data_IF_353807631826
#
_entry.id   IF_353807631826
#
_cell.length_a   1.000
_cell.length_b   1.000
_cell.length_c   1.000
_cell.angle_alpha   90.00
_cell.angle_beta   90.00
_cell.angle_gamma   90.00
#
_symmetry.space_group_name_H-M   'P 1'
#
loop_
_entity.id
_entity.type
_entity.pdbx_description
1 polymer ?
#
# COMPACT_ATOMS: atom_id res chain seq x y z
N UNK A 1 4.44 -58.58 -35.21
CA UNK A 1 4.20 -57.39 -35.65
C UNK A 1 4.38 -56.27 -34.71
N UNK A 2 4.92 -55.60 -35.02
CA UNK A 2 5.91 -55.04 -35.37
C UNK A 2 7.14 -53.71 -34.50
N UNK A 3 8.13 -54.41 -34.37
CA UNK A 3 9.41 -53.16 -34.28
C UNK A 3 9.60 -51.72 -34.97
N UNK A 4 9.64 -50.82 -34.25
CA UNK A 4 10.24 -50.25 -35.03
C UNK A 4 11.18 -48.98 -33.99
N UNK A 5 12.24 -48.92 -33.58
CA UNK A 5 12.77 -47.54 -33.24
C UNK A 5 13.80 -47.26 -34.69
N UNK A 6 14.01 -46.34 -35.31
CA UNK A 6 14.67 -45.10 -34.27
C UNK A 6 15.16 -43.40 -34.04
N UNK A 7 16.08 -42.99 -33.49
CA UNK A 7 16.11 -41.55 -34.39
C UNK A 7 17.76 -41.72 -35.03
N UNK A 8 17.33 -40.76 -35.88
CA UNK A 8 19.09 -40.62 -36.61
C UNK A 8 19.64 -39.31 -36.41
N UNK A 9 21.01 -39.12 -36.07
CA UNK A 9 21.48 -37.46 -35.49
C UNK A 9 21.38 -36.98 -36.86
N UNK A 10 22.08 -35.92 -37.15
CA UNK A 10 23.47 -35.04 -37.87
C UNK A 10 23.37 -33.68 -38.24
N UNK A 11 23.93 -33.09 -37.45
CA UNK A 11 25.37 -32.74 -37.60
C UNK A 11 25.73 -31.35 -38.83
N UNK A 12 26.25 -30.49 -38.38
CA UNK A 12 27.23 -29.81 -39.10
C UNK A 12 27.28 -28.26 -39.23
N UNK A 13 28.10 -27.49 -38.37
CA UNK A 13 29.33 -27.17 -39.10
C UNK A 13 29.18 -25.94 -39.87
N UNK A 14 29.59 -24.73 -39.93
CA UNK A 14 30.86 -24.41 -40.33
C UNK A 14 31.02 -22.66 -39.86
N UNK A 15 31.93 -22.65 -38.49
CA UNK A 15 33.22 -21.77 -39.01
C UNK A 15 33.60 -20.76 -39.62
N UNK A 16 33.69 -19.91 -38.82
CA UNK A 16 35.05 -19.06 -39.49
C UNK A 16 34.43 -17.96 -38.84
N UNK A 17 35.47 -17.14 -37.61
CA UNK A 17 37.05 -16.70 -37.46
C UNK A 17 36.87 -15.57 -38.26
N UNK A 18 37.56 -14.12 -37.35
CA UNK A 18 38.98 -14.37 -37.16
C UNK A 18 39.41 -13.56 -36.54
N UNK A 19 40.43 -13.05 -35.38
CA UNK A 19 41.64 -11.70 -35.25
C UNK A 19 41.32 -10.55 -35.24
N UNK A 20 41.78 -9.64 -33.89
CA UNK A 20 43.03 -10.13 -32.99
C UNK A 20 43.69 -8.68 -33.14
N UNK A 21 44.53 -8.57 -32.29
CA UNK A 21 45.18 -8.20 -31.96
C UNK A 21 45.65 -7.69 -30.76
N UNK A 22 47.19 -7.79 -29.79
CA UNK A 22 46.88 -7.67 -28.70
C UNK A 22 48.74 -6.44 -28.55
N UNK A 23 48.52 -6.44 -26.88
CA UNK A 23 50.14 -5.38 -26.51
C UNK A 23 48.76 -4.53 -25.69
N UNK A 24 48.83 -4.48 -24.06
CA UNK A 24 50.09 -5.44 -23.57
C UNK A 24 50.83 -4.10 -22.20
N UNK A 25 50.31 -3.60 -21.06
CA UNK A 25 51.67 -3.13 -20.37
C UNK A 25 50.94 -3.21 -19.00
N UNK A 26 52.10 -3.53 -17.73
CA UNK A 26 51.45 -3.30 -16.56
C UNK A 26 51.15 -2.23 -15.76
N UNK A 27 51.00 -2.56 -14.41
CA UNK A 27 50.34 -1.36 -13.10
C UNK A 27 50.19 -1.63 -12.57
N UNK A 28 50.81 -1.88 -11.64
CA UNK A 28 50.88 -2.30 -9.73
C UNK A 28 50.05 -0.79 -9.45
N UNK A 29 48.90 -0.67 -8.48
CA UNK A 29 49.07 0.42 -7.59
C UNK A 29 47.77 -0.31 -6.45
N UNK A 30 48.47 -0.78 -5.17
CA UNK A 30 47.72 -0.50 -4.48
C UNK A 30 46.56 1.09 -4.01
N UNK A 31 45.63 0.92 -3.42
CA UNK A 31 44.61 1.80 -2.91
C UNK A 31 43.54 1.65 -2.36
N UNK A 32 43.06 2.09 -1.52
CA UNK A 32 41.56 2.33 -1.03
C UNK A 32 40.24 2.85 -1.48
N UNK A 33 39.26 1.82 -0.46
CA UNK A 33 38.25 2.20 -0.14
C UNK A 33 37.41 2.84 -1.14
N UNK A 34 36.47 1.94 -1.67
CA UNK A 34 34.78 2.34 -2.44
C UNK A 34 33.99 1.41 -1.18
N UNK A 35 33.71 2.31 0.08
CA UNK A 35 32.66 2.79 0.69
C UNK A 35 30.88 1.99 -0.06
N UNK A 36 30.96 0.63 -0.02
CA UNK A 36 29.28 0.53 -0.18
C UNK A 36 28.40 1.00 0.43
N UNK A 37 27.91 2.03 0.48
CA UNK A 37 27.18 2.64 1.31
C UNK A 37 26.04 2.17 0.84
N UNK A 38 25.25 1.31 0.97
CA UNK A 38 24.17 0.79 1.06
C UNK A 38 23.02 1.66 1.61
N UNK A 39 22.60 2.33 1.10
CA UNK A 39 21.47 3.81 1.11
C UNK A 39 20.65 2.79 1.47
N UNK A 40 19.78 2.76 2.44
CA UNK A 40 18.42 2.09 2.38
C UNK A 40 17.71 3.38 2.19
N UNK A 41 17.59 3.11 1.37
CA UNK A 41 16.09 3.63 0.21
C UNK A 41 15.01 4.43 1.36
N UNK A 42 15.35 5.61 1.68
CA UNK A 42 14.67 6.62 2.52
C UNK A 42 13.10 7.23 1.42
N UNK A 43 12.64 5.87 1.30
CA UNK A 43 11.06 6.71 0.71
C UNK A 43 10.34 6.79 2.17
N UNK A 44 10.34 6.79 3.14
CA UNK A 44 9.56 7.50 4.16
C UNK A 44 9.88 8.63 4.57
N UNK A 45 11.28 9.56 3.80
CA UNK A 45 11.04 11.07 4.27
C UNK A 45 10.33 11.66 2.94
N UNK A 46 9.49 11.30 1.73
CA UNK A 46 8.81 11.99 0.75
C UNK A 46 7.32 11.74 1.12
N UNK A 47 7.01 10.94 2.11
CA UNK A 47 5.68 10.43 1.97
C UNK A 47 5.00 11.55 3.68
N UNK A 48 6.51 11.67 4.34
CA UNK A 48 5.88 12.39 5.60
C UNK A 48 6.21 13.62 5.61
N UNK A 49 6.64 14.43 4.71
CA UNK A 49 6.47 15.60 4.06
C UNK A 49 5.24 16.01 3.62
N UNK A 50 4.63 14.75 2.82
CA UNK A 50 3.49 14.86 2.53
C UNK A 50 2.03 15.12 3.24
N UNK A 51 2.36 14.35 4.64
CA UNK A 51 1.68 14.17 5.70
C UNK A 51 1.69 15.36 6.56
N UNK A 52 2.51 16.37 6.27
CA UNK A 52 2.72 18.02 7.04
C UNK A 52 1.75 19.01 6.68
N UNK A 53 1.50 19.02 5.79
CA UNK A 53 0.50 19.45 4.66
C UNK A 53 -0.86 19.66 5.18
N UNK A 54 -1.39 20.64 6.05
CA UNK A 54 -2.66 20.40 6.14
C UNK A 54 -4.02 20.22 4.98
N UNK A 55 -4.61 19.36 5.27
CA UNK A 55 -5.62 18.86 4.25
C UNK A 55 -6.63 19.76 3.91
N UNK A 56 -6.78 20.07 2.72
CA UNK A 56 -7.47 21.17 2.20
C UNK A 56 -8.79 20.83 2.21
N UNK A 57 -9.87 22.42 2.49
CA UNK A 57 -10.73 21.99 2.47
C UNK A 57 -11.70 20.97 1.40
N UNK A 58 -11.87 21.45 0.38
CA UNK A 58 -12.32 20.26 -0.86
C UNK A 58 -11.42 19.11 -0.49
N UNK A 59 -10.50 19.06 -0.44
CA UNK A 59 -10.26 16.77 -0.23
C UNK A 59 -10.60 16.55 1.00
N UNK A 60 -10.79 17.49 2.21
CA UNK A 60 -11.54 16.85 3.22
C UNK A 60 -12.93 16.45 2.91
N UNK A 61 -13.93 17.20 2.43
CA UNK A 61 -14.89 16.76 2.04
C UNK A 61 -15.15 15.66 1.04
N UNK A 62 -14.34 16.21 -0.04
CA UNK A 62 -14.56 14.92 -0.91
C UNK A 62 -14.21 13.23 -0.22
N UNK A 63 -13.01 13.40 0.67
CA UNK A 63 -12.59 11.91 1.81
C UNK A 63 -13.99 12.02 2.23
N UNK A 64 -14.92 13.03 2.59
CA UNK A 64 -15.96 12.50 3.80
C UNK A 64 -17.08 12.12 3.44
N UNK A 65 -17.14 12.61 1.78
CA UNK A 65 -18.51 12.08 1.20
C UNK A 65 -18.65 10.88 0.97
N UNK A 66 -17.64 9.75 1.19
CA UNK A 66 -17.78 8.59 0.90
C UNK A 66 -17.79 7.31 2.61
N UNK A 67 -19.29 6.90 2.77
CA UNK A 67 -19.32 6.80 4.15
C UNK A 67 -18.20 5.94 4.62
N UNK A 68 -17.31 4.93 3.72
CA UNK A 68 -16.75 3.97 4.85
C UNK A 68 -15.46 5.20 5.47
N UNK A 69 -14.82 6.29 4.52
CA UNK A 69 -14.56 7.03 5.32
C UNK A 69 -14.90 7.91 6.87
N UNK A 70 -16.03 7.85 6.43
CA UNK A 70 -16.59 8.72 8.03
C UNK A 70 -16.38 7.43 9.14
N UNK A 71 -17.37 6.71 8.78
CA UNK A 71 -17.11 5.41 9.25
C UNK A 71 -15.64 5.19 10.49
N UNK A 72 -15.11 4.81 9.19
CA UNK A 72 -13.04 4.84 9.46
C UNK A 72 -12.18 6.28 10.75
N UNK A 73 -12.69 6.98 10.07
CA UNK A 73 -12.37 8.40 10.94
C UNK A 73 -12.90 8.13 12.54
N UNK A 74 -14.21 8.11 11.92
CA UNK A 74 -15.38 8.30 13.62
C UNK A 74 -14.85 7.19 14.46
N UNK A 75 -14.47 5.91 13.95
CA UNK A 75 -13.59 4.82 14.75
C UNK A 75 -12.23 5.22 15.52
N UNK A 76 -11.45 5.62 14.51
CA UNK A 76 -10.25 5.77 14.80
C UNK A 76 -10.25 7.58 15.64
N UNK A 77 -11.06 8.43 15.41
CA UNK A 77 -10.75 9.45 16.58
C UNK A 77 -11.25 9.22 17.73
N UNK A 78 -11.56 8.66 18.34
CA UNK A 78 -12.18 7.72 19.48
C UNK A 78 -11.34 6.42 20.18
N UNK A 79 -10.19 6.12 19.19
CA UNK A 79 -9.51 5.14 19.42
C UNK A 79 -8.25 5.35 20.31
N UNK A 80 -7.45 5.47 20.91
CA UNK A 80 -6.49 6.05 21.93
C UNK A 80 -5.24 4.61 21.89
N UNK A 81 -4.83 5.22 19.86
CA UNK A 81 -3.71 4.75 19.59
C UNK A 81 -3.67 4.16 18.69
N UNK A 82 -2.56 3.38 18.28
CA UNK A 82 -2.93 2.35 16.64
C UNK A 82 -3.54 1.36 16.85
N UNK A 83 -4.48 1.01 16.09
CA UNK A 83 -5.40 0.16 15.96
C UNK A 83 -5.17 -1.23 14.76
N UNK A 84 -5.05 -2.18 15.09
CA UNK A 84 -5.33 -3.23 14.15
C UNK A 84 -6.51 -3.00 13.36
N UNK A 85 -6.17 -3.72 11.70
CA UNK A 85 -6.40 -3.59 10.76
C UNK A 85 -8.07 -4.00 10.62
N UNK A 86 -8.08 -5.49 11.13
CA UNK A 86 -8.75 -5.93 11.51
C UNK A 86 -9.78 -5.69 11.88
N UNK A 87 -9.43 -5.12 13.21
CA UNK A 87 -10.54 -4.73 13.99
C UNK A 87 -11.11 -3.45 13.80
N UNK A 88 -10.15 -2.64 12.67
CA UNK A 88 -11.09 -1.83 12.03
C UNK A 88 -12.13 -2.04 10.82
N UNK A 89 -11.63 -3.50 10.12
CA UNK A 89 -12.82 -3.89 9.73
C UNK A 89 -14.04 -4.33 10.40
N UNK A 90 -13.70 -5.21 11.19
CA UNK A 90 -14.83 -5.69 11.71
C UNK A 90 -15.95 -4.43 12.36
N UNK A 91 -15.31 -2.96 12.77
CA UNK A 91 -15.70 -2.05 13.54
C UNK A 91 -16.43 -1.14 12.44
N UNK A 92 -15.77 -1.23 10.64
CA UNK A 92 -16.73 -0.47 10.06
C UNK A 92 -17.93 -1.89 9.44
N UNK A 93 -17.97 -2.93 9.59
CA UNK A 93 -18.66 -3.64 8.74
C UNK A 93 -20.08 -3.63 10.05
N UNK A 94 -19.79 -3.61 11.09
CA UNK A 94 -21.15 -3.31 11.76
C UNK A 94 -21.34 -2.29 11.84
N UNK A 95 -20.92 -0.86 11.81
CA UNK A 95 -21.68 0.25 11.68
C UNK A 95 -22.28 0.36 10.71
N UNK A 96 -22.04 -0.28 9.42
CA UNK A 96 -22.75 -0.39 8.13
C UNK A 96 -23.58 -1.28 7.64
N UNK A 97 -24.65 -0.82 7.51
CA UNK A 97 -26.08 -2.26 7.02
C UNK A 97 -25.10 -2.89 5.82
N UNK A 98 -25.41 -4.01 6.57
CA UNK A 98 -25.24 -4.74 5.10
C UNK A 98 -26.22 -4.99 4.35
N UNK A 99 -25.84 -4.60 2.87
CA UNK A 99 -26.49 -5.20 1.81
C UNK A 99 -27.25 -6.16 1.41
N UNK A 100 -29.04 -6.17 1.38
CA UNK A 100 -29.16 -7.14 0.64
C UNK A 100 -28.65 -8.14 -0.67
N UNK A 101 -28.76 -9.38 -0.19
CA UNK A 101 -29.07 -10.38 -0.64
C UNK A 101 -26.94 -10.49 -0.79
N UNK A 102 -26.17 -9.92 -0.05
CA UNK A 102 -25.11 -10.43 0.90
C UNK A 102 -24.85 -10.65 1.77
N UNK A 103 -24.00 -12.00 2.16
CA UNK A 103 -23.59 -12.67 2.97
C UNK A 103 -22.07 -11.67 4.21
N UNK A 104 -22.67 -11.42 5.53
CA UNK A 104 -22.06 -11.09 6.07
C UNK A 104 -20.43 -10.97 5.87
N UNK A 105 -20.16 -11.93 5.48
CA UNK A 105 -18.95 -12.43 5.43
C UNK A 105 -18.14 -11.75 3.82
N UNK A 106 -19.14 -12.16 3.04
CA UNK A 106 -19.01 -11.30 1.70
C UNK A 106 -18.58 -10.09 1.72
N UNK A 107 -19.52 -9.21 2.46
CA UNK A 107 -19.65 -8.14 3.07
C UNK A 107 -18.22 -7.46 3.67
N UNK A 108 -18.07 -8.16 4.99
CA UNK A 108 -16.20 -7.93 5.37
C UNK A 108 -15.12 -8.10 4.36
N UNK A 109 -15.18 -8.74 3.89
CA UNK A 109 -13.88 -9.53 2.57
C UNK A 109 -14.41 -8.33 1.33
N UNK A 110 -15.19 -7.92 0.99
CA UNK A 110 -15.16 -6.26 0.16
C UNK A 110 -14.95 -5.36 0.81
N UNK A 111 -15.27 -4.73 2.32
CA UNK A 111 -14.77 -3.27 2.68
C UNK A 111 -13.43 -3.68 3.24
N UNK A 112 -13.24 -4.99 3.96
CA UNK A 112 -11.07 -4.72 3.60
C UNK A 112 -10.73 -4.57 2.42
N UNK A 113 -10.67 -5.52 1.23
CA UNK A 113 -10.12 -4.92 0.27
C UNK A 113 -10.83 -3.56 -0.10
N UNK A 114 -11.68 -2.72 -0.04
CA UNK A 114 -12.05 -1.56 -0.44
C UNK A 114 -10.89 -0.51 0.56
N UNK A 115 -10.84 -1.23 2.41
CA UNK A 115 -10.56 0.03 2.76
C UNK A 115 -8.76 -0.20 2.33
N UNK A 116 -8.20 -1.05 2.35
CA UNK A 116 -6.88 -1.09 2.05
C UNK A 116 -6.25 -0.72 0.87
N UNK A 117 -7.43 -0.76 -0.35
CA UNK A 117 -6.85 -0.24 -1.47
C UNK A 117 -6.97 1.28 -1.96
N UNK A 118 -8.29 1.78 -1.54
CA UNK A 118 -8.50 3.35 -1.65
C UNK A 118 -8.64 4.05 -0.13
N UNK A 119 -9.58 3.35 0.60
CA UNK A 119 -9.83 4.26 1.83
C UNK A 119 -8.56 4.68 2.47
N UNK A 120 -7.95 3.65 3.51
CA UNK A 120 -6.59 4.27 3.80
C UNK A 120 -5.74 4.74 3.34
N UNK A 121 -5.60 4.49 1.86
CA UNK A 121 -3.81 5.01 0.74
C UNK A 121 -4.45 6.52 1.04
N UNK A 122 -5.67 7.12 0.48
CA UNK A 122 -6.15 8.41 0.23
C UNK A 122 -6.00 8.86 1.79
N UNK A 123 -6.76 8.52 2.97
CA UNK A 123 -6.37 9.13 3.70
C UNK A 123 -5.43 9.53 4.67
N UNK A 124 -4.30 8.39 4.16
CA UNK A 124 -2.95 8.56 4.60
C UNK A 124 -2.45 9.50 3.88
N UNK A 125 -2.67 9.60 2.69
CA UNK A 125 -2.16 11.01 1.51
C UNK A 125 -2.49 12.22 2.13
N UNK A 126 -3.65 12.14 2.39
CA UNK A 126 -4.24 13.33 2.71
C UNK A 126 -3.88 13.91 4.51
N UNK A 127 -3.10 13.08 5.54
CA UNK A 127 -2.94 13.18 6.34
C UNK A 127 -3.28 12.78 7.43
N UNK A 128 -4.72 12.59 7.08
CA UNK A 128 -5.63 12.24 8.56
C UNK A 128 -5.32 11.15 9.16
N UNK A 129 -4.84 10.32 8.58
CA UNK A 129 -4.43 8.64 9.38
C UNK A 129 -3.12 8.51 8.77
N UNK A 130 -2.45 7.71 10.17
CA UNK A 130 -1.38 7.48 9.56
C UNK A 130 -1.33 5.48 9.15
N UNK A 131 -1.28 4.83 7.68
CA UNK A 131 -1.28 3.67 7.62
C UNK A 131 0.10 2.78 7.62
N UNK A 132 0.48 1.73 8.44
CA UNK A 132 1.40 0.74 8.36
C UNK A 132 0.73 -0.34 7.65
N UNK A 133 1.27 -0.74 6.97
CA UNK A 133 1.00 -2.02 6.06
C UNK A 133 2.01 -3.49 6.22
N UNK A 134 2.68 -2.70 6.82
CA UNK A 134 3.80 -4.06 7.03
C UNK A 134 3.06 -4.37 8.50
N UNK A 135 2.55 -3.60 9.93
CA UNK A 135 2.07 -3.83 10.77
C UNK A 135 1.06 -3.87 10.89
N UNK A 136 0.15 -4.09 9.36
CA UNK A 136 -1.30 -4.12 9.42
C UNK A 136 -2.09 -3.08 10.45
N UNK A 137 -1.36 -1.96 10.96
CA UNK A 137 -2.03 -1.46 11.80
C UNK A 137 -2.45 0.65 11.42
N UNK A 138 -3.92 1.26 11.99
CA UNK A 138 -3.79 2.51 11.49
C UNK A 138 -4.56 3.10 12.73
N UNK A 139 -3.67 4.26 12.51
CA UNK A 139 -3.85 5.34 13.90
C UNK A 139 -4.53 6.91 13.17
N UNK A 140 -5.33 7.45 13.87
CA UNK A 140 -5.55 8.71 13.76
C UNK A 140 -4.08 9.42 13.95
N UNK A 141 -4.50 10.88 13.34
CA UNK A 141 -3.07 11.84 13.36
C UNK A 141 -3.84 13.25 13.83
N UNK A 142 -3.11 13.77 14.35
CA UNK A 142 -3.83 14.96 14.50
C UNK A 142 -4.52 15.97 13.98
N UNK A 143 -4.34 15.66 12.04
CA UNK A 143 -5.37 16.16 11.44
C UNK A 143 -6.77 15.79 11.55
N UNK A 144 -6.87 14.73 11.98
CA UNK A 144 -8.26 13.58 12.04
C UNK A 144 -9.19 15.13 13.21
N UNK A 145 -8.25 16.04 13.83
CA UNK A 145 -8.91 16.23 14.55
C UNK A 145 -10.22 17.48 14.00
N UNK A 146 -9.65 17.79 12.71
CA UNK A 146 -10.31 18.74 11.75
C UNK A 146 -11.98 18.31 11.37
N UNK A 147 -11.60 17.06 11.11
CA UNK A 147 -12.89 16.06 10.51
C UNK A 147 -14.26 16.21 11.92
N UNK A 148 -13.71 15.65 12.94
CA UNK A 148 -14.43 15.63 14.20
C UNK A 148 -15.59 15.74 14.12
N UNK A 149 -15.57 17.36 14.20
CA UNK A 149 -17.16 18.22 13.72
C UNK A 149 -17.74 17.51 12.90
N UNK A 150 -17.60 17.44 11.89
CA UNK A 150 -18.43 16.91 10.64
C UNK A 150 -18.76 15.08 10.87
N UNK A 151 -18.10 14.60 11.78
CA UNK A 151 -18.19 13.06 11.66
C UNK A 151 -19.34 12.73 12.48
N UNK A 152 -19.51 13.91 13.96
CA UNK A 152 -20.46 14.14 14.71
C UNK A 152 -21.69 14.11 13.68
N UNK A 153 -21.95 15.54 13.26
CA UNK A 153 -22.78 15.62 12.36
C UNK A 153 -23.06 14.69 11.19
N UNK A 154 -22.69 14.26 10.89
CA UNK A 154 -23.03 13.15 10.23
C UNK A 154 -23.35 11.89 11.01
N UNK A 155 -22.92 11.26 12.23
CA UNK A 155 -23.22 10.35 12.69
C UNK A 155 -24.64 10.60 13.25
N UNK A 156 -25.00 11.26 13.80
CA UNK A 156 -26.54 11.70 14.24
C UNK A 156 -27.55 11.99 13.03
N UNK A 157 -26.67 11.85 12.10
CA UNK A 157 -28.08 11.85 10.98
C UNK A 157 -28.36 10.44 10.55
N UNK A 158 -27.65 9.46 10.71
CA UNK A 158 -27.67 8.17 10.52
C UNK A 158 -28.28 7.17 11.55
N UNK A 159 -28.43 8.20 13.19
CA UNK A 159 -28.90 7.71 14.35
C UNK A 159 -30.36 8.03 14.12
N UNK A 160 -30.96 8.63 13.13
CA UNK A 160 -32.59 8.72 13.58
C UNK A 160 -33.32 7.82 12.53
N UNK A 161 -33.50 7.12 11.67
CA UNK A 161 -34.29 6.19 11.19
C UNK A 161 -34.22 4.69 12.08
#
# INVERSE_FOLDING_TARGET
>A
MGSEQPPESRSSDDDRRRAGDPYGARGESDASAEDATSTPTAERGGRDAARERPVSVDDLFELLSRPGNRYTLAYLSRAEGPVPYEDLVENVVDGAETPDGLSRDDFRDQVATRLVHSNLPKLDDAGLVEYDRERRTVRATEATAVAVPYLELAMDQFSAE
#
